data_IF_570982486205
#
_entry.id   IF_570982486205
#
_cell.length_a   1.000
_cell.length_b   1.000
_cell.length_c   1.000
_cell.angle_alpha   90.00
_cell.angle_beta   90.00
_cell.angle_gamma   90.00
#
_symmetry.space_group_name_H-M   'P 1'
#
loop_
_entity.id
_entity.type
_entity.pdbx_description
1 polymer ?
#
# COMPACT_ATOMS: atom_id res chain seq x y z
N UNK A 1 18.08 -3.20 -29.55
CA UNK A 1 17.46 -4.13 -29.87
C UNK A 1 16.39 -3.93 -28.91
N UNK A 2 15.23 -4.23 -29.18
CA UNK A 2 13.96 -3.96 -28.18
C UNK A 2 14.11 -5.36 -26.61
N UNK A 3 14.09 -4.86 -25.60
CA UNK A 3 13.69 -5.76 -24.69
C UNK A 3 13.43 -7.05 -24.86
N UNK A 4 13.73 -8.11 -24.53
CA UNK A 4 13.14 -9.17 -24.75
C UNK A 4 12.55 -9.48 -23.33
N UNK A 5 11.22 -9.62 -23.16
CA UNK A 5 10.64 -10.32 -21.88
C UNK A 5 10.51 -11.54 -22.20
N UNK A 6 10.77 -11.89 -20.81
CA UNK A 6 10.92 -12.83 -20.18
C UNK A 6 10.53 -13.68 -18.96
N UNK A 7 9.62 -14.09 -18.53
CA UNK A 7 8.72 -14.20 -17.25
C UNK A 7 9.93 -14.97 -16.36
N UNK A 8 9.49 -13.97 -15.07
CA UNK A 8 10.70 -14.87 -13.81
C UNK A 8 12.40 -13.90 -14.51
N UNK A 9 12.35 -13.24 -15.26
CA UNK A 9 13.69 -12.13 -15.64
C UNK A 9 13.00 -11.03 -15.59
N UNK A 10 13.44 -9.82 -14.71
CA UNK A 10 13.42 -8.80 -14.73
C UNK A 10 14.33 -7.98 -15.05
N UNK A 11 13.89 -6.96 -16.46
CA UNK A 11 15.15 -6.05 -16.43
C UNK A 11 15.52 -5.13 -15.96
N UNK A 12 16.47 -4.89 -15.06
CA UNK A 12 17.28 -3.75 -14.44
C UNK A 12 18.49 -3.04 -15.33
N UNK A 13 18.12 -2.76 -16.66
CA UNK A 13 18.94 -1.79 -17.34
C UNK A 13 20.15 -2.60 -18.02
N UNK A 14 21.14 -1.98 -18.21
CA UNK A 14 22.57 -2.77 -18.76
C UNK A 14 23.21 -3.08 -17.93
N UNK A 15 24.21 -3.79 -18.54
CA UNK A 15 25.62 -4.26 -17.52
C UNK A 15 26.42 -3.27 -18.01
N UNK A 16 27.17 -2.92 -16.60
CA UNK A 16 27.75 -2.16 -16.50
C UNK A 16 29.65 -2.49 -15.97
N UNK A 17 30.65 -1.58 -16.52
CA UNK A 17 32.11 -2.09 -16.43
C UNK A 17 32.72 -0.96 -15.50
N UNK A 18 32.52 -2.12 -13.99
CA UNK A 18 33.10 -0.65 -12.86
C UNK A 18 34.11 -0.67 -13.17
N UNK A 19 35.06 -1.07 -13.68
CA UNK A 19 36.70 -1.13 -13.80
C UNK A 19 37.26 -0.09 -15.31
N UNK A 20 36.23 0.17 -16.46
CA UNK A 20 36.26 0.81 -17.36
C UNK A 20 35.43 2.00 -17.15
N UNK A 21 34.32 1.92 -16.32
CA UNK A 21 33.50 3.12 -16.20
C UNK A 21 32.28 3.60 -17.13
N UNK A 22 32.17 2.07 -17.53
CA UNK A 22 31.40 2.34 -19.02
C UNK A 22 30.20 1.37 -19.36
N UNK A 23 28.97 1.65 -19.50
CA UNK A 23 27.70 1.19 -19.87
C UNK A 23 28.27 0.33 -20.86
N UNK A 24 27.70 -1.41 -20.67
CA UNK A 24 27.34 -2.51 -21.99
C UNK A 24 26.19 -2.36 -22.53
N UNK A 25 26.36 -3.19 -23.97
CA UNK A 25 24.98 -3.38 -24.53
C UNK A 25 23.72 -4.25 -24.09
N UNK A 26 24.63 -4.94 -23.27
CA UNK A 26 23.86 -6.26 -22.71
C UNK A 26 22.94 -5.81 -21.68
N UNK A 27 21.44 -6.30 -21.95
CA UNK A 27 20.62 -6.24 -20.61
C UNK A 27 20.94 -6.85 -19.54
N UNK A 28 21.06 -6.18 -18.29
CA UNK A 28 20.49 -6.87 -17.16
C UNK A 28 19.55 -7.42 -16.99
N UNK A 29 19.26 -9.21 -16.83
CA UNK A 29 18.09 -9.66 -16.56
C UNK A 29 18.63 -10.29 -15.25
N UNK A 30 17.78 -10.24 -14.49
CA UNK A 30 17.70 -10.33 -13.04
C UNK A 30 17.04 -11.55 -12.66
N UNK A 31 17.19 -12.69 -12.11
CA UNK A 31 16.33 -13.51 -11.83
C UNK A 31 15.26 -13.51 -10.86
N UNK A 32 14.35 -13.42 -10.90
CA UNK A 32 13.45 -13.23 -10.09
C UNK A 32 12.89 -13.98 -8.82
N UNK A 33 13.13 -15.35 -9.02
CA UNK A 33 13.71 -16.08 -7.96
C UNK A 33 14.30 -15.61 -6.92
N UNK A 34 15.28 -14.91 -6.95
CA UNK A 34 15.91 -14.36 -5.66
C UNK A 34 15.48 -13.40 -4.76
N UNK A 35 14.03 -12.84 -5.48
CA UNK A 35 13.21 -11.94 -4.36
C UNK A 35 12.31 -12.81 -3.64
N UNK A 36 12.26 -14.36 -3.74
CA UNK A 36 10.95 -14.86 -3.13
C UNK A 36 11.67 -15.17 -1.36
N UNK A 37 12.57 -14.49 -1.13
CA UNK A 37 13.10 -14.52 0.08
C UNK A 37 12.78 -13.15 1.03
N UNK A 38 14.05 -12.27 0.66
CA UNK A 38 13.81 -10.83 1.64
C UNK A 38 14.55 -10.62 0.40
N UNK A 39 14.66 -9.15 0.26
CA UNK A 39 15.41 -8.30 -0.10
C UNK A 39 15.91 -7.15 0.32
N UNK A 40 16.87 -6.62 0.74
CA UNK A 40 17.20 -4.92 1.21
C UNK A 40 17.74 -4.02 0.32
N UNK A 41 16.89 -2.55 -0.18
CA UNK A 41 17.54 -1.72 -0.79
C UNK A 41 18.35 -1.18 -0.21
N UNK A 42 19.88 -0.52 0.41
CA UNK A 42 20.65 0.34 0.77
C UNK A 42 21.01 1.23 -0.11
N UNK A 43 21.32 2.45 0.48
CA UNK A 43 22.00 3.79 -0.13
C UNK A 43 21.62 5.24 -0.02
N UNK A 44 22.31 6.49 -0.24
CA UNK A 44 22.57 7.48 0.38
C UNK A 44 21.05 8.20 -0.66
N UNK A 45 20.69 9.03 -0.13
CA UNK A 45 19.76 9.92 -0.79
C UNK A 45 20.31 10.46 -2.45
N UNK A 46 19.39 10.36 -3.69
CA UNK A 46 20.06 10.60 -4.94
C UNK A 46 20.61 9.23 -5.33
N UNK A 47 21.58 8.16 -4.46
CA UNK A 47 21.46 7.13 -5.28
C UNK A 47 20.90 6.19 -5.99
N UNK A 48 19.62 6.23 -6.29
CA UNK A 48 18.78 5.68 -7.36
C UNK A 48 17.88 4.37 -6.37
N UNK A 49 18.28 4.17 -5.21
CA UNK A 49 17.41 3.40 -4.72
C UNK A 49 15.84 3.14 -4.91
N UNK A 50 15.25 4.69 -4.89
CA UNK A 50 13.98 4.43 -5.29
C UNK A 50 13.21 3.99 -7.01
N UNK A 51 14.38 4.50 -7.85
CA UNK A 51 14.45 4.25 -9.08
C UNK A 51 14.41 2.78 -9.04
N UNK A 52 15.58 1.93 -8.41
CA UNK A 52 15.30 0.84 -8.41
C UNK A 52 14.00 -0.14 -7.97
N UNK A 53 13.47 0.47 -6.56
CA UNK A 53 12.26 -0.24 -6.53
C UNK A 53 10.88 -0.12 -7.25
N UNK A 54 11.11 1.00 -8.25
CA UNK A 54 10.17 1.41 -9.23
C UNK A 54 10.47 0.59 -10.46
N UNK A 55 11.51 0.03 -10.79
CA UNK A 55 11.81 -0.59 -12.24
C UNK A 55 11.61 -1.96 -11.04
N UNK A 56 12.24 -2.63 -10.32
CA UNK A 56 11.35 -3.99 -9.71
C UNK A 56 9.84 -4.04 -9.59
N UNK A 57 9.13 -3.38 -9.34
CA UNK A 57 7.86 -3.33 -9.14
C UNK A 57 7.22 -3.29 -10.72
N UNK A 58 7.56 -2.02 -11.73
CA UNK A 58 7.18 -2.43 -13.32
C UNK A 58 7.82 -3.81 -14.04
N UNK A 59 8.57 -4.39 -13.34
CA UNK A 59 8.98 -5.59 -13.82
C UNK A 59 8.10 -6.77 -13.28
N UNK A 60 8.23 -6.53 -11.97
CA UNK A 60 7.02 -7.43 -11.39
C UNK A 60 5.52 -7.56 -11.54
N UNK A 61 5.15 -6.39 -11.88
CA UNK A 61 4.07 -6.04 -12.58
C UNK A 61 3.54 -6.84 -13.73
N UNK A 62 4.48 -6.66 -14.65
CA UNK A 62 4.94 -7.46 -16.24
C UNK A 62 4.10 -8.35 -16.42
N UNK A 63 5.40 -9.54 -14.88
CA UNK A 63 4.88 -10.75 -14.93
C UNK A 63 3.53 -11.13 -13.98
N UNK A 64 2.74 -10.41 -14.15
CA UNK A 64 1.68 -10.21 -12.91
C UNK A 64 1.73 -10.93 -11.99
N UNK A 65 2.54 -10.26 -10.99
CA UNK A 65 3.35 -10.63 -9.58
C UNK A 65 2.11 -9.57 -8.88
N UNK A 66 1.55 -9.83 -8.39
CA UNK A 66 0.50 -8.67 -7.45
C UNK A 66 1.71 -8.15 -6.09
N UNK A 67 1.43 -6.83 -5.96
CA UNK A 67 2.65 -6.40 -4.75
C UNK A 67 1.38 -5.30 -3.83
N UNK A 68 1.86 -5.18 -3.15
CA UNK A 68 1.26 -4.08 -1.84
C UNK A 68 2.68 -3.39 -1.26
N UNK A 69 1.99 -2.22 -1.62
CA UNK A 69 3.59 -1.23 -1.12
C UNK A 69 3.17 -0.57 0.13
N UNK A 70 4.09 -0.18 1.36
CA UNK A 70 3.80 0.71 2.10
C UNK A 70 4.99 1.85 1.61
N UNK A 71 4.14 2.90 1.32
CA UNK A 71 4.82 4.18 0.85
C UNK A 71 4.40 5.29 1.53
N UNK A 72 5.58 5.52 2.99
CA UNK A 72 5.58 6.39 3.64
C UNK A 72 5.80 7.54 3.29
N UNK A 73 6.56 8.43 2.24
CA UNK A 73 7.20 9.54 0.99
C UNK A 73 6.45 9.74 0.64
N UNK A 74 5.24 8.54 -0.40
CA UNK A 74 4.48 9.01 -1.51
C UNK A 74 5.45 9.31 -2.80
N UNK A 75 6.61 8.56 -2.91
CA UNK A 75 7.59 8.53 -4.47
C UNK A 75 7.12 7.67 -5.08
N UNK A 76 6.41 6.91 -4.57
CA UNK A 76 6.21 5.29 -5.40
C UNK A 76 5.14 5.27 -6.03
N UNK A 77 4.44 6.38 -5.63
CA UNK A 77 2.86 6.58 -6.52
C UNK A 77 3.18 7.53 -7.83
N UNK A 78 4.46 7.60 -8.18
CA UNK A 78 4.98 8.16 -9.52
C UNK A 78 4.40 6.69 -10.31
N UNK A 79 4.29 5.82 -9.96
CA UNK A 79 3.92 4.57 -10.88
C UNK A 79 2.69 4.55 -11.73
N UNK A 80 1.72 5.95 -11.28
CA UNK A 80 0.64 6.46 -11.22
C UNK A 80 0.60 7.71 -13.09
N UNK A 81 2.09 7.78 -12.81
CA UNK A 81 2.53 8.98 -13.79
C UNK A 81 2.89 8.51 -15.18
N UNK A 82 2.76 7.40 -15.59
CA UNK A 82 3.23 6.21 -16.44
C UNK A 82 2.29 7.16 -18.10
N UNK A 83 2.30 7.64 -19.12
CA UNK A 83 1.59 8.12 -20.45
C UNK A 83 2.21 7.35 -21.66
N UNK A 84 1.41 6.00 -21.42
CA UNK A 84 1.92 5.09 -22.74
C UNK A 84 2.15 5.88 -24.75
N UNK A 85 0.99 7.32 -24.64
CA UNK A 85 0.88 7.85 -25.77
C UNK A 85 2.16 8.90 -25.79
N UNK A 86 2.74 9.02 -24.74
CA UNK A 86 3.67 10.49 -24.32
C UNK A 86 3.44 11.98 -25.24
N UNK A 87 2.77 12.25 -24.63
CA UNK A 87 2.26 14.00 -25.37
C UNK A 87 2.05 14.59 -24.37
N UNK A 88 2.79 16.03 -24.92
CA UNK A 88 2.20 16.87 -23.80
C UNK A 88 1.66 17.06 -23.19
N UNK A 89 0.22 16.86 -23.72
CA UNK A 89 -1.29 17.05 -22.86
C UNK A 89 -0.49 16.26 -21.80
N UNK A 90 -0.39 14.99 -21.63
CA UNK A 90 -0.34 13.69 -20.77
C UNK A 90 0.69 14.34 -19.25
N UNK A 91 1.56 15.08 -19.82
CA UNK A 91 2.41 16.19 -18.50
C UNK A 91 2.05 17.54 -18.28
N UNK A 92 0.86 18.01 -19.09
CA UNK A 92 0.62 19.05 -18.59
C UNK A 92 0.36 19.13 -17.07
N UNK A 93 -0.53 18.60 -17.01
CA UNK A 93 -1.25 18.70 -15.44
C UNK A 93 -0.15 18.72 -13.94
N UNK A 94 1.00 17.97 -14.75
CA UNK A 94 2.27 17.32 -13.67
C UNK A 94 3.41 18.31 -13.61
N UNK A 95 3.46 19.03 -14.75
CA UNK A 95 4.33 20.14 -14.92
C UNK A 95 4.67 21.11 -13.71
N UNK A 96 6.11 21.48 -13.13
CA UNK A 96 6.26 22.80 -12.61
C UNK A 96 5.96 24.23 -13.29
N UNK A 97 5.22 24.95 -13.67
CA UNK A 97 4.68 26.17 -13.84
C UNK A 97 5.72 27.28 -13.87
N UNK A 98 6.48 27.04 -12.64
CA UNK A 98 7.62 27.87 -12.27
C UNK A 98 8.60 27.76 -12.91
N UNK A 99 9.07 26.17 -13.31
CA UNK A 99 10.04 25.72 -13.89
C UNK A 99 10.17 26.19 -15.57
N UNK A 100 8.83 25.92 -16.29
CA UNK A 100 8.55 26.59 -17.30
C UNK A 100 9.24 28.20 -17.35
N UNK A 101 8.48 28.77 -16.71
CA UNK A 101 8.75 30.53 -16.29
C UNK A 101 10.44 30.38 -16.31
N UNK A 102 11.02 29.75 -15.71
CA UNK A 102 12.65 29.94 -15.30
C UNK A 102 13.58 29.55 -16.63
N UNK A 103 12.90 28.95 -17.54
CA UNK A 103 13.31 28.42 -18.80
C UNK A 103 12.96 29.50 -19.80
N UNK A 104 11.92 30.22 -19.90
CA UNK A 104 11.25 31.36 -21.20
C UNK A 104 10.66 30.33 -21.61
N UNK A 105 9.24 29.13 -21.18
CA UNK A 105 8.42 28.49 -22.15
C UNK A 105 7.28 28.95 -21.35
N UNK A 106 6.35 28.73 -22.27
CA UNK A 106 5.25 28.62 -22.16
C UNK A 106 4.76 27.11 -21.19
N UNK A 107 3.93 26.97 -20.14
CA UNK A 107 3.80 25.11 -19.88
C UNK A 107 3.28 24.58 -21.07
N UNK A 108 2.63 24.37 -22.27
CA UNK A 108 2.26 23.87 -22.89
C UNK A 108 3.47 23.15 -23.56
N UNK A 109 4.63 24.10 -24.20
CA UNK A 109 6.14 23.92 -24.44
C UNK A 109 6.47 23.37 -23.69
N UNK A 110 6.85 23.27 -22.66
CA UNK A 110 7.42 23.16 -22.01
C UNK A 110 7.08 21.52 -21.12
N UNK A 111 5.55 21.26 -20.82
CA UNK A 111 5.25 19.73 -21.40
C UNK A 111 5.40 18.86 -22.33
N UNK A 112 5.59 19.48 -23.54
CA UNK A 112 5.77 18.93 -24.95
C UNK A 112 7.52 18.90 -24.83
N UNK A 113 8.31 19.72 -24.35
CA UNK A 113 9.68 18.99 -23.93
C UNK A 113 9.83 18.23 -23.02
N UNK A 114 9.19 18.09 -22.02
CA UNK A 114 9.13 16.63 -21.05
C UNK A 114 8.86 15.62 -21.21
N UNK A 115 7.44 15.55 -22.57
CA UNK A 115 7.51 13.91 -23.26
C UNK A 115 8.62 13.91 -24.44
N UNK A 116 8.90 14.66 -24.95
CA UNK A 116 10.16 14.41 -25.69
C UNK A 116 11.31 13.96 -24.98
N UNK A 117 11.84 14.25 -23.96
CA UNK A 117 12.76 13.99 -23.42
C UNK A 117 12.36 12.48 -22.61
N UNK A 118 11.13 12.42 -22.11
CA UNK A 118 10.81 10.48 -21.79
C UNK A 118 11.38 9.61 -22.81
N UNK A 119 10.70 10.22 -24.19
CA UNK A 119 10.51 9.46 -25.55
C UNK A 119 11.81 9.15 -25.78
N UNK A 120 12.97 10.12 -25.89
CA UNK A 120 14.41 9.97 -26.26
C UNK A 120 15.02 9.25 -24.77
N UNK A 121 15.10 9.49 -24.01
CA UNK A 121 15.38 8.74 -22.78
C UNK A 121 14.66 7.01 -23.13
N UNK A 122 13.74 6.92 -22.96
CA UNK A 122 13.19 5.00 -23.02
C UNK A 122 13.79 5.02 -24.09
N UNK A 123 13.85 5.44 -25.38
CA UNK A 123 14.09 5.08 -26.56
C UNK A 123 16.15 4.60 -26.50
N UNK A 124 16.33 4.94 -26.04
CA UNK A 124 18.48 5.26 -25.48
C UNK A 124 18.36 3.61 -24.86
N UNK A 125 17.09 3.20 -24.07
CA UNK A 125 17.11 1.82 -23.49
C UNK A 125 16.70 0.86 -24.04
N UNK A 126 16.37 1.38 -25.34
CA UNK A 126 15.52 0.31 -26.40
C UNK A 126 14.17 -0.09 -25.50
N UNK A 127 13.70 0.96 -24.82
CA UNK A 127 12.40 0.98 -24.65
C UNK A 127 10.97 2.00 -25.60
N UNK A 128 10.03 1.56 -25.74
CA UNK A 128 8.94 2.53 -26.39
C UNK A 128 7.62 2.18 -25.77
N UNK A 129 6.97 3.52 -26.29
CA UNK A 129 5.52 3.86 -26.16
C UNK A 129 4.72 2.46 -25.85
N UNK A 130 4.70 1.30 -26.25
CA UNK A 130 4.27 0.09 -26.27
C UNK A 130 4.38 -0.97 -24.92
N UNK A 131 5.71 -0.46 -24.54
CA UNK A 131 6.21 -1.22 -23.26
C UNK A 131 5.14 -0.92 -22.14
N UNK A 132 5.15 0.76 -21.77
CA UNK A 132 4.33 1.37 -21.07
C UNK A 132 2.67 1.17 -21.10
N UNK A 133 2.63 0.67 -22.34
CA UNK A 133 0.95 0.20 -22.50
C UNK A 133 0.97 -1.22 -21.87
N UNK A 134 1.88 -1.79 -22.21
CA UNK A 134 2.50 -3.47 -21.78
C UNK A 134 2.07 -3.36 -20.18
N UNK A 135 2.86 -1.99 -19.83
CA UNK A 135 2.77 -2.22 -17.99
C UNK A 135 1.14 -1.74 -17.17
N UNK A 136 0.89 -0.60 -18.25
CA UNK A 136 -0.14 -0.23 -17.47
C UNK A 136 -2.01 -1.76 -17.79
N UNK A 137 -1.78 -2.18 -18.99
CA UNK A 137 -2.28 -3.47 -19.15
C UNK A 137 -1.87 -4.53 -18.34
N UNK A 138 -1.26 -4.53 -17.59
CA UNK A 138 -0.32 -5.46 -16.64
C UNK A 138 -0.82 -5.46 -15.30
N UNK A 139 -1.64 -4.62 -14.85
CA UNK A 139 -2.12 -4.29 -13.40
C UNK A 139 -2.57 -3.32 -13.36
N UNK A 140 -3.82 -4.18 -12.07
CA UNK A 140 -4.56 -2.48 -11.50
C UNK A 140 -3.48 -1.32 -10.51
N UNK A 141 -3.15 -0.07 -10.82
CA UNK A 141 -2.75 0.45 -10.20
C UNK A 141 -3.82 1.46 -9.18
N UNK A 142 -3.49 1.13 -7.95
CA UNK A 142 -4.57 2.08 -6.92
C UNK A 142 -3.86 2.45 -5.77
N UNK A 143 -4.08 3.56 -5.43
CA UNK A 143 -3.44 4.25 -4.18
C UNK A 143 -4.89 4.06 -3.24
N UNK A 144 -4.51 3.83 -2.36
CA UNK A 144 -4.66 3.16 -0.28
C UNK A 144 -4.69 4.75 0.32
N UNK A 145 -5.37 5.10 0.98
CA UNK A 145 -5.34 6.17 1.38
C UNK A 145 -6.05 6.20 3.06
N UNK A 146 -5.47 5.59 4.02
CA UNK A 146 -5.60 5.78 5.37
C UNK A 146 -6.00 7.16 5.61
N UNK A 147 -7.12 7.45 5.91
CA UNK A 147 -7.29 8.62 6.82
C UNK A 147 -7.36 9.88 5.51
N UNK A 148 -7.30 9.95 4.70
CA UNK A 148 -7.61 10.93 3.22
C UNK A 148 -8.72 10.31 2.22
N UNK A 149 -8.94 10.96 1.73
CA UNK A 149 -10.13 10.94 0.55
C UNK A 149 -9.62 11.13 -0.73
N UNK A 150 -7.88 11.70 -0.66
CA UNK A 150 -7.23 11.76 -1.98
C UNK A 150 -7.04 10.16 -3.21
N UNK A 151 -6.86 9.51 -2.52
CA UNK A 151 -7.28 7.86 -3.01
C UNK A 151 -8.70 6.86 -2.35
N UNK A 152 -7.97 5.98 -2.93
CA UNK A 152 -9.16 4.91 -2.55
C UNK A 152 -8.90 4.85 -0.63
N UNK A 153 -9.95 5.18 -0.03
CA UNK A 153 -10.10 5.33 1.35
C UNK A 153 -9.66 3.90 2.41
N UNK A 154 -9.13 3.84 2.59
CA UNK A 154 -8.85 2.86 4.09
C UNK A 154 -9.42 3.07 5.40
N UNK A 155 -10.50 2.52 5.48
CA UNK A 155 -11.35 2.49 6.52
C UNK A 155 -11.35 1.61 7.99
N UNK A 156 -10.24 1.92 8.70
CA UNK A 156 -10.07 1.25 9.93
C UNK A 156 -11.81 1.01 10.31
N UNK A 157 -12.46 1.97 10.47
CA UNK A 157 -13.83 2.21 11.21
C UNK A 157 -14.83 0.91 10.34
N UNK A 158 -14.41 0.65 9.10
CA UNK A 158 -15.54 -0.53 8.54
C UNK A 158 -15.52 -2.29 8.95
N UNK A 159 -14.12 -1.92 9.72
CA UNK A 159 -14.37 -3.25 10.68
C UNK A 159 -15.00 -3.45 11.90
N UNK A 160 -16.21 -2.93 12.07
CA UNK A 160 -17.01 -2.65 13.14
C UNK A 160 -17.91 -3.25 12.97
N UNK A 161 -18.83 -3.75 11.43
CA UNK A 161 -19.79 -4.12 11.19
C UNK A 161 -19.51 -5.80 11.34
N UNK A 162 -20.57 -6.52 11.27
CA UNK A 162 -20.48 -8.01 11.65
C UNK A 162 -20.43 -8.63 10.06
N UNK A 163 -19.47 -9.59 9.88
CA UNK A 163 -19.18 -10.16 8.87
C UNK A 163 -20.24 -10.85 8.32
N UNK A 164 -20.19 -11.40 6.93
CA UNK A 164 -21.80 -12.02 6.37
C UNK A 164 -21.14 -12.91 6.51
N UNK A 165 -20.63 -13.87 7.64
CA UNK A 165 -20.19 -15.55 7.77
C UNK A 165 -20.93 -15.91 8.22
N UNK A 166 -21.00 -17.64 8.90
CA UNK A 166 -21.84 -18.08 9.60
C UNK A 166 -20.74 -18.46 10.86
N UNK A 167 -21.47 -18.06 11.59
CA UNK A 167 -20.37 -18.78 13.25
C UNK A 167 -19.66 -19.70 13.34
N UNK A 168 -20.48 -20.81 13.50
CA UNK A 168 -20.73 -22.49 13.81
C UNK A 168 -19.52 -22.54 12.64
N UNK A 169 -19.03 -22.74 11.49
CA UNK A 169 -17.95 -22.77 10.48
C UNK A 169 -16.77 -22.08 10.05
N UNK A 170 -17.07 -20.62 11.20
CA UNK A 170 -15.24 -19.92 10.89
C UNK A 170 -15.12 -19.38 12.14
N UNK A 171 -15.38 -20.02 13.34
CA UNK A 171 -15.46 -19.35 14.79
C UNK A 171 -13.98 -18.60 14.70
N UNK A 172 -12.99 -19.41 14.23
CA UNK A 172 -11.47 -19.24 14.20
C UNK A 172 -11.24 -17.98 13.69
N UNK A 173 -11.52 -17.70 12.35
CA UNK A 173 -11.31 -16.68 11.46
C UNK A 173 -12.20 -15.52 11.93
N UNK A 174 -13.25 -15.66 12.63
CA UNK A 174 -13.89 -14.53 12.74
C UNK A 174 -13.09 -14.09 14.72
N UNK A 175 -12.56 -15.03 15.39
CA UNK A 175 -11.91 -14.53 16.32
C UNK A 175 -10.59 -14.06 16.27
N UNK A 176 -9.97 -14.17 15.02
CA UNK A 176 -8.90 -13.81 14.34
C UNK A 176 -9.09 -12.24 14.06
N UNK A 177 -10.43 -12.08 13.36
CA UNK A 177 -10.49 -10.64 12.97
C UNK A 177 -11.12 -9.66 13.87
N UNK A 178 -12.03 -10.38 14.97
CA UNK A 178 -11.95 -9.46 16.56
C UNK A 178 -11.05 -9.44 17.43
N UNK A 179 -9.97 -10.12 17.02
CA UNK A 179 -8.38 -9.67 17.53
C UNK A 179 -8.05 -8.73 17.17
N UNK A 180 -7.60 -9.11 15.85
CA UNK A 180 -7.21 -7.60 14.57
C UNK A 180 -7.75 -6.57 15.09
N UNK A 181 -9.20 -6.32 14.44
CA UNK A 181 -10.05 -5.25 14.81
C UNK A 181 -9.89 -4.34 16.52
N UNK A 182 -10.24 -5.55 17.50
CA UNK A 182 -9.98 -4.29 18.27
C UNK A 182 -8.48 -4.24 18.74
N UNK A 183 -7.12 -4.90 18.39
CA UNK A 183 -5.82 -4.32 18.62
C UNK A 183 -5.34 -3.05 17.60
N UNK A 184 -5.88 -3.24 16.51
CA UNK A 184 -6.09 -1.60 15.08
C UNK A 184 -6.98 -0.69 16.07
N UNK A 185 -7.69 -0.51 16.96
CA UNK A 185 -8.65 0.23 17.73
C UNK A 185 -7.95 0.91 18.67
N UNK A 186 -7.21 -0.04 19.59
CA UNK A 186 -6.37 0.48 20.90
C UNK A 186 -5.27 0.75 20.23
N UNK A 187 -4.94 0.33 19.57
CA UNK A 187 -3.50 0.99 18.81
C UNK A 187 -3.79 2.41 18.48
N UNK A 188 -5.00 2.71 17.55
CA UNK A 188 -5.10 4.09 17.39
C UNK A 188 -5.60 5.17 18.43
N UNK A 189 -5.93 4.85 19.64
CA UNK A 189 -5.89 5.52 20.62
C UNK A 189 -4.65 5.22 21.45
N UNK A 190 -3.57 4.99 20.96
CA UNK A 190 -2.13 4.54 21.70
C UNK A 190 -2.36 3.68 23.02
N UNK A 191 -3.31 2.89 23.26
CA UNK A 191 -3.02 1.62 24.03
C UNK A 191 -2.37 0.17 23.69
N UNK A 192 -1.14 0.60 24.40
CA UNK A 192 -0.49 -1.35 24.28
C UNK A 192 -0.72 -2.07 24.84
N UNK A 193 -1.90 -2.48 24.23
CA UNK A 193 -2.73 -3.94 24.93
C UNK A 193 -2.15 -5.58 24.32
N UNK A 194 -1.91 -6.39 25.07
CA UNK A 194 -2.05 -7.50 25.08
C UNK A 194 -3.19 -8.27 25.10
N UNK A 195 -3.44 -8.99 23.55
CA UNK A 195 -4.55 -9.82 23.22
C UNK A 195 -5.16 -10.76 24.59
N UNK A 196 -4.14 -11.36 25.48
CA UNK A 196 -4.66 -12.42 26.40
C UNK A 196 -4.63 -11.87 27.98
N UNK A 197 -4.40 -10.62 28.19
CA UNK A 197 -3.82 -10.12 29.25
C UNK A 197 -4.70 -8.85 29.73
N UNK A 198 -4.80 -8.03 28.47
CA UNK A 198 -5.53 -6.94 28.71
C UNK A 198 -6.75 -7.02 29.12
N UNK A 199 -6.80 -5.76 30.15
CA UNK A 199 -9.04 -5.45 30.39
C UNK A 199 -9.22 -5.00 29.37
N UNK A 200 -8.96 -4.15 28.64
CA UNK A 200 -9.53 -3.34 27.56
C UNK A 200 -10.05 -4.37 26.31
N UNK A 201 -8.76 -4.67 26.21
CA UNK A 201 -8.79 -6.20 24.64
C UNK A 201 -9.74 -7.06 24.90
N UNK A 202 -9.93 -7.34 26.12
CA UNK A 202 -10.84 -8.96 26.45
C UNK A 202 -12.53 -8.50 26.34
N UNK A 203 -12.34 -7.20 27.06
CA UNK A 203 -13.77 -6.39 26.91
C UNK A 203 -14.33 -6.09 25.65
N UNK A 204 -13.38 -5.62 24.93
CA UNK A 204 -13.74 -5.25 23.65
C UNK A 204 -14.30 -6.47 22.59
N UNK A 205 -13.27 -7.60 22.84
CA UNK A 205 -13.47 -8.64 22.21
C UNK A 205 -14.46 -9.17 22.27
N UNK A 206 -15.11 -9.21 23.44
CA UNK A 206 -16.20 -9.73 24.38
C UNK A 206 -17.73 -9.00 23.65
N UNK A 207 -17.51 -7.93 23.74
CA UNK A 207 -18.85 -7.09 23.09
C UNK A 207 -18.43 -7.45 21.49
N UNK A 208 -17.64 -7.42 20.68
CA UNK A 208 -17.57 -7.78 19.22
C UNK A 208 -18.48 -9.01 19.00
N UNK A 209 -17.89 -10.42 19.77
CA UNK A 209 -18.15 -11.64 19.84
C UNK A 209 -20.08 -11.54 20.22
N UNK A 210 -19.94 -10.85 21.34
CA UNK A 210 -21.81 -10.42 21.61
C UNK A 210 -22.35 -10.23 20.10
N UNK A 211 -22.23 -9.10 19.99
CA UNK A 211 -22.94 -8.34 18.52
C UNK A 211 -22.91 -9.20 17.12
N UNK A 212 -21.67 -9.64 16.74
CA UNK A 212 -21.13 -10.33 15.58
C UNK A 212 -22.15 -11.69 15.25
N UNK A 213 -21.93 -12.32 16.84
CA UNK A 213 -23.29 -13.61 16.95
C UNK A 213 -24.15 -13.86 16.89
N UNK A 214 -24.75 -12.02 16.77
CA UNK A 214 -26.24 -11.81 16.76
C UNK A 214 -26.72 -11.11 15.09
N UNK A 215 -25.63 -11.14 14.54
CA UNK A 215 -25.37 -10.56 12.96
C UNK A 215 -25.76 -9.52 13.23
N UNK A 216 -25.53 -8.18 14.45
CA UNK A 216 -25.73 -6.87 14.47
C UNK A 216 -24.24 -6.13 14.35
N UNK A 217 -24.73 -5.10 13.03
CA UNK A 217 -23.15 -4.64 13.40
C UNK A 217 -23.55 -3.06 14.60
N UNK A 218 -21.79 -2.76 14.75
CA UNK A 218 -21.49 -2.07 15.75
C UNK A 218 -21.05 -0.96 15.03
N UNK A 219 -21.18 0.44 15.27
CA UNK A 219 -20.46 1.48 15.40
C UNK A 219 -20.21 1.89 16.70
N UNK A 220 -19.53 2.94 16.08
CA UNK A 220 -18.85 3.86 17.47
C UNK A 220 -19.59 4.05 18.42
N UNK A 221 -20.96 5.29 18.27
CA UNK A 221 -21.63 5.06 19.26
C UNK A 221 -22.05 3.84 20.37
N UNK A 222 -22.14 3.23 19.38
CA UNK A 222 -23.08 1.63 20.32
C UNK A 222 -22.02 1.38 20.84
N UNK A 223 -20.32 0.93 20.06
CA UNK A 223 -19.68 0.75 21.00
C UNK A 223 -19.26 1.06 22.54
N UNK A 224 -19.15 2.89 22.20
CA UNK A 224 -18.84 3.17 23.55
C UNK A 224 -19.88 3.19 24.76
N UNK A 225 -21.20 3.46 24.16
CA UNK A 225 -22.26 2.60 24.76
C UNK A 225 -22.11 1.15 25.69
N UNK A 226 -21.78 0.25 24.81
CA UNK A 226 -21.54 -0.92 25.60
C UNK A 226 -20.60 -1.04 26.01
N UNK A 227 -19.39 -0.57 26.07
CA UNK A 227 -17.73 -0.34 27.07
C UNK A 227 -18.33 0.07 28.39
N UNK A 228 -18.99 0.91 28.12
CA UNK A 228 -19.94 1.78 29.58
C UNK A 228 -21.08 0.85 30.13
N UNK A 229 -21.58 0.06 29.45
CA UNK A 229 -22.52 -0.56 30.18
C UNK A 229 -22.30 -2.16 28.88
N UNK A 230 -21.84 -3.39 29.45
CA UNK A 230 -21.30 -4.34 28.90
C UNK A 230 -22.40 -5.05 28.68
N UNK A 231 -22.78 -5.53 27.31
CA UNK A 231 -24.28 -6.60 27.62
C UNK A 231 -24.09 -7.73 27.66
N UNK A 232 -22.80 -7.97 28.45
CA UNK A 232 -22.40 -9.31 29.06
C UNK A 232 -22.19 -9.12 30.93
N UNK A 233 -22.53 -10.34 31.14
CA UNK A 233 -22.34 -10.20 32.92
C UNK A 233 -21.01 -10.46 33.47
N UNK A 234 -20.27 -11.61 32.46
CA UNK A 234 -19.26 -12.09 32.95
C UNK A 234 -18.45 -12.30 31.87
N UNK A 235 -17.08 -12.34 32.04
CA UNK A 235 -15.87 -11.77 31.20
C UNK A 235 -15.61 -13.82 31.77
N UNK A 236 -14.99 -14.62 31.45
CA UNK A 236 -14.77 -15.93 31.77
C UNK A 236 -15.44 -15.98 33.05
N UNK A 237 -14.89 -16.42 34.29
CA UNK A 237 -15.05 -16.89 34.99
C UNK A 237 -15.83 -15.46 36.24
N UNK A 238 -15.26 -14.12 35.79
CA UNK A 238 -15.14 -12.78 36.56
C UNK A 238 -16.79 -12.40 35.91
N UNK A 239 -17.45 -11.71 37.68
CA UNK A 239 -18.34 -10.56 36.92
C UNK A 239 -17.64 -9.43 36.41
N UNK A 240 -18.52 -8.41 35.33
CA UNK A 240 -17.87 -7.56 34.41
C UNK A 240 -17.04 -6.60 35.33
N UNK A 241 -18.05 -6.18 36.28
CA UNK A 241 -18.08 -4.77 37.25
C UNK A 241 -16.78 -5.27 38.42
N UNK A 242 -15.82 -6.42 38.72
CA UNK A 242 -14.99 -7.01 39.20
C UNK A 242 -13.87 -6.83 38.30
N UNK A 243 -14.15 -7.44 37.32
CA UNK A 243 -12.65 -7.59 36.15
C UNK A 243 -12.35 -5.81 35.44
N UNK A 244 -13.25 -5.34 34.96
CA UNK A 244 -13.03 -4.04 34.28
C UNK A 244 -14.25 -3.40 35.00
N UNK A 245 -13.83 -2.29 36.39
CA UNK A 245 -15.11 -1.90 36.85
C UNK A 245 -15.91 -0.34 36.36
N UNK A 246 -16.61 -0.31 36.48
CA UNK A 246 -17.53 0.70 35.43
C UNK A 246 -16.73 2.15 35.30
N UNK A 247 -15.84 2.67 36.95
CA UNK A 247 -15.61 3.97 36.80
C UNK A 247 -14.08 4.11 35.96
N UNK A 248 -13.38 2.57 35.92
CA UNK A 248 -12.31 2.81 34.67
C UNK A 248 -12.76 2.53 33.56
N UNK A 249 -14.31 2.15 32.82
CA UNK A 249 -14.38 1.77 31.60
C UNK A 249 -14.91 3.08 31.51
N UNK A 250 -15.25 4.55 31.92
CA UNK A 250 -15.16 5.98 32.34
C UNK A 250 -14.56 6.70 32.04
N UNK A 251 -12.82 6.38 31.82
CA UNK A 251 -11.91 7.26 32.08
C UNK A 251 -11.27 6.93 30.76
#
# INVERSE_FOLDING_TARGET
MPVAEKLGAFYLGKDFDLAAGTLGETPLMYDARDLTTHAVCVGMTGSGKTGLCIDLLEEAALDKVPAIIIDPKGDITNLLLTFPDLRGEDFLPWINADDARRKDMTPEAFAEKTANTWRDGLASWDQGPERIQALKDSADFVIYTPGSDAGVPVSIVSSLAAPDLNWDDNQEALREQISGTVSALLGLVGIAADPMRSREHILLATIFEYYWRKGQDLDLPKLILSIQNPPVRQLGVFDVDTFFPQKDRFA
#
